data_IF_819452859465
#
_entry.id   IF_819452859465
#
_cell.length_a   1.000
_cell.length_b   1.000
_cell.length_c   1.000
_cell.angle_alpha   90.00
_cell.angle_beta   90.00
_cell.angle_gamma   90.00
#
_symmetry.space_group_name_H-M   'P 1'
#
loop_
_entity.id
_entity.type
_entity.pdbx_description
1 polymer ?
#
# COMPACT_ATOMS: atom_id res chain seq x y z
N UNK A 1 15.57 30.31 0.56
CA UNK A 1 13.99 29.82 -0.75
C UNK A 1 15.51 30.36 -1.99
N UNK A 2 15.51 29.62 -3.02
CA UNK A 2 15.53 29.47 -4.09
C UNK A 2 14.30 30.18 -4.83
N UNK A 3 14.40 31.57 -5.13
CA UNK A 3 12.97 32.00 -6.31
C UNK A 3 13.23 31.48 -7.07
N UNK A 4 12.28 30.47 -7.59
CA UNK A 4 11.95 29.96 -9.21
C UNK A 4 11.31 30.56 -9.73
N UNK A 5 11.79 31.46 -10.37
CA UNK A 5 11.00 32.36 -11.58
C UNK A 5 11.70 31.36 -12.50
N UNK A 6 11.00 30.45 -12.92
CA UNK A 6 10.73 29.30 -13.89
C UNK A 6 10.53 30.06 -15.27
N UNK A 7 11.51 29.89 -16.09
CA UNK A 7 11.54 30.62 -17.56
C UNK A 7 10.23 29.86 -17.99
N UNK A 8 9.25 30.95 -18.74
CA UNK A 8 8.11 30.38 -19.07
C UNK A 8 8.38 29.68 -20.41
N UNK A 9 9.52 28.95 -20.83
CA UNK A 9 9.89 28.51 -21.99
C UNK A 9 10.64 26.90 -21.93
N UNK A 10 10.64 26.41 -20.86
CA UNK A 10 11.72 25.06 -20.69
C UNK A 10 11.11 24.09 -21.52
N UNK A 11 11.41 23.51 -23.00
CA UNK A 11 10.66 22.84 -23.58
C UNK A 11 10.85 21.30 -23.39
N UNK A 12 9.88 20.41 -23.30
CA UNK A 12 9.85 19.08 -22.11
C UNK A 12 9.41 18.08 -23.56
N UNK A 13 10.73 17.37 -23.83
CA UNK A 13 10.96 16.70 -25.01
C UNK A 13 10.14 15.16 -24.40
N UNK A 14 10.18 14.28 -25.40
CA UNK A 14 9.69 12.67 -25.43
C UNK A 14 10.51 11.72 -24.21
N UNK A 15 11.75 12.66 -24.43
CA UNK A 15 12.92 11.57 -23.73
C UNK A 15 12.61 11.64 -22.27
N UNK A 16 12.48 13.35 -21.55
CA UNK A 16 11.97 13.51 -20.39
C UNK A 16 10.67 13.18 -19.77
N UNK A 17 9.60 12.76 -20.35
CA UNK A 17 9.06 12.03 -20.35
C UNK A 17 9.01 10.46 -19.85
N UNK A 18 9.66 10.10 -20.55
CA UNK A 18 9.86 8.65 -20.52
C UNK A 18 10.79 8.60 -19.26
N UNK A 19 11.56 9.43 -19.45
CA UNK A 19 12.61 9.37 -18.20
C UNK A 19 12.05 9.35 -16.77
N UNK A 20 10.87 10.33 -16.53
CA UNK A 20 9.95 10.64 -15.44
C UNK A 20 9.02 9.72 -14.49
N UNK A 21 8.93 9.08 -16.11
CA UNK A 21 8.80 6.91 -15.00
C UNK A 21 9.36 6.16 -14.61
N UNK A 22 10.91 6.46 -14.73
CA UNK A 22 11.91 5.42 -14.01
C UNK A 22 12.03 6.22 -12.56
N UNK A 23 11.84 7.24 -12.03
CA UNK A 23 11.64 7.62 -10.84
C UNK A 23 10.74 7.17 -9.99
N UNK A 24 11.15 7.53 -8.34
CA UNK A 24 10.57 6.49 -7.26
C UNK A 24 9.09 7.88 -6.70
N UNK A 25 7.81 7.68 -6.87
CA UNK A 25 7.11 8.50 -6.75
C UNK A 25 6.33 8.14 -4.93
N UNK A 26 6.30 8.85 -4.21
CA UNK A 26 5.87 8.62 -3.28
C UNK A 26 4.62 9.35 -2.89
N UNK A 27 3.24 8.83 -2.57
CA UNK A 27 1.85 9.47 -2.78
C UNK A 27 1.51 9.16 -1.00
N UNK A 28 1.06 10.25 -0.36
CA UNK A 28 0.63 10.19 0.77
C UNK A 28 -0.52 11.36 1.01
N UNK A 29 -1.37 10.73 1.70
CA UNK A 29 -2.63 11.55 2.33
C UNK A 29 -1.88 12.80 3.13
N UNK A 30 -2.72 13.84 2.73
CA UNK A 30 -2.44 15.13 4.27
C UNK A 30 -3.84 15.49 4.33
N UNK A 31 -3.88 15.19 5.82
CA UNK A 31 -5.04 15.71 6.67
C UNK A 31 -5.07 17.16 7.31
N UNK A 32 -3.85 17.40 6.85
CA UNK A 32 -3.93 19.15 7.14
C UNK A 32 -4.54 19.84 6.37
N UNK A 33 -4.23 19.68 4.76
CA UNK A 33 -4.88 20.06 3.75
C UNK A 33 -6.11 19.19 2.76
N UNK A 34 -6.65 18.00 3.15
CA UNK A 34 -7.13 16.98 2.96
C UNK A 34 -7.33 16.43 1.31
N UNK A 35 -5.65 16.52 1.01
CA UNK A 35 -5.17 16.19 -0.57
C UNK A 35 -4.60 14.96 -0.85
N UNK A 36 -4.00 14.75 -1.55
CA UNK A 36 -3.16 13.95 -1.95
C UNK A 36 -1.92 14.24 -1.96
N UNK A 37 -1.04 14.44 -1.82
CA UNK A 37 0.42 15.09 -1.92
C UNK A 37 1.11 13.85 -2.56
N UNK A 38 1.61 14.37 -3.88
CA UNK A 38 2.61 13.33 -4.78
C UNK A 38 3.67 14.11 -4.67
N UNK A 39 5.45 13.20 -4.47
CA UNK A 39 6.68 13.96 -4.62
C UNK A 39 7.47 12.64 -5.38
N UNK A 40 8.75 13.37 -6.42
CA UNK A 40 9.49 12.07 -6.77
C UNK A 40 10.58 12.35 -5.76
N UNK A 41 10.88 11.16 -5.03
CA UNK A 41 12.02 10.87 -3.95
C UNK A 41 13.46 11.30 -4.48
N UNK A 42 13.83 11.42 -5.39
CA UNK A 42 15.10 12.04 -6.39
C UNK A 42 15.07 13.68 -6.98
N UNK A 43 14.13 13.98 -6.82
CA UNK A 43 13.77 15.45 -7.53
C UNK A 43 13.28 16.63 -6.35
N UNK A 44 14.17 17.00 -5.56
CA UNK A 44 13.44 17.63 -4.27
C UNK A 44 13.17 18.92 -4.88
N UNK A 45 11.41 19.63 -4.15
CA UNK A 45 10.87 20.40 -4.24
C UNK A 45 9.81 20.07 -5.57
N UNK A 46 9.73 18.46 -6.24
CA UNK A 46 8.61 18.57 -7.07
C UNK A 46 7.25 17.98 -6.03
N UNK A 47 6.90 18.60 -4.95
CA UNK A 47 5.52 18.31 -4.28
C UNK A 47 4.24 18.77 -5.19
N UNK A 48 3.45 17.66 -5.18
CA UNK A 48 2.35 18.07 -5.96
C UNK A 48 0.98 17.40 -5.10
N UNK A 49 -0.06 18.01 -5.65
CA UNK A 49 -1.54 17.89 -5.02
C UNK A 49 -2.42 17.15 -6.18
N UNK A 50 -3.31 16.38 -5.55
CA UNK A 50 -4.63 15.92 -6.25
C UNK A 50 -5.47 15.49 -5.15
N UNK A 51 -6.79 15.40 -5.92
CA UNK A 51 -7.70 15.15 -5.76
C UNK A 51 -7.78 13.68 -5.24
N UNK A 52 -7.56 12.36 -5.38
CA UNK A 52 -6.87 11.35 -5.67
C UNK A 52 -5.84 11.13 -5.55
N UNK A 53 -5.19 9.43 -5.09
CA UNK A 53 -3.83 9.20 -5.40
C UNK A 53 -3.19 9.07 -7.23
N UNK A 54 -4.51 8.64 -7.92
CA UNK A 54 -3.57 8.35 -9.25
C UNK A 54 -3.32 10.24 -9.87
N UNK A 55 -4.19 10.48 -9.36
CA UNK A 55 -4.21 12.32 -9.95
C UNK A 55 -3.45 13.16 -9.65
N UNK A 56 -2.93 12.69 -8.55
CA UNK A 56 -1.48 13.20 -7.86
C UNK A 56 -0.28 12.84 -8.22
N UNK A 57 -0.48 11.27 -8.62
CA UNK A 57 0.86 10.92 -9.50
C UNK A 57 0.68 11.35 -10.34
N UNK A 58 -0.50 11.59 -11.38
CA UNK A 58 -0.08 12.37 -12.73
C UNK A 58 0.30 13.61 -12.80
N UNK A 59 -0.02 14.57 -11.48
CA UNK A 59 1.10 15.75 -11.31
C UNK A 59 2.50 15.80 -11.08
N UNK A 60 2.76 14.74 -10.74
CA UNK A 60 3.68 14.48 -10.12
C UNK A 60 5.03 13.77 -11.46
N UNK A 61 4.21 13.19 -12.60
CA UNK A 61 4.90 12.75 -13.45
C UNK A 61 5.60 13.67 -14.18
N UNK A 62 4.87 15.03 -14.37
CA UNK A 62 4.35 15.97 -15.24
C UNK A 62 5.55 17.43 -14.96
N UNK A 63 5.38 17.30 -13.50
CA UNK A 63 6.42 18.03 -12.60
C UNK A 63 7.99 17.53 -12.74
N UNK A 64 7.68 15.92 -12.96
CA UNK A 64 9.26 15.56 -12.97
C UNK A 64 9.71 15.99 -14.38
N UNK A 65 8.58 15.60 -15.10
CA UNK A 65 9.17 15.87 -16.38
C UNK A 65 9.76 17.06 -17.27
N UNK A 66 9.63 18.37 -16.30
CA UNK A 66 9.87 19.35 -16.82
C UNK A 66 11.15 19.78 -15.87
N UNK A 67 11.20 19.34 -14.69
CA UNK A 67 12.56 19.61 -13.65
C UNK A 67 13.16 18.69 -14.63
N UNK A 68 12.87 17.86 -15.54
CA UNK A 68 14.09 17.03 -16.10
C UNK A 68 14.79 17.66 -17.18
N UNK A 69 13.56 18.38 -17.85
CA UNK A 69 14.21 19.23 -19.12
C UNK A 69 14.83 20.49 -18.44
N UNK A 70 14.62 21.33 -17.15
CA UNK A 70 15.01 21.90 -16.41
C UNK A 70 16.68 21.73 -16.39
N UNK A 71 16.66 20.09 -15.98
CA UNK A 71 17.95 19.54 -15.41
C UNK A 71 19.29 19.70 -17.09
N UNK A 72 18.34 19.27 -17.70
CA UNK A 72 19.01 19.69 -19.17
C UNK A 72 19.54 20.57 -19.78
N UNK A 73 18.58 21.71 -19.98
CA UNK A 73 18.65 23.33 -20.22
C UNK A 73 20.01 23.72 -19.34
N UNK A 74 19.51 23.61 -18.01
CA UNK A 74 20.85 24.35 -17.19
C UNK A 74 21.89 23.56 -17.53
N UNK A 75 22.46 22.54 -18.05
CA UNK A 75 23.46 21.53 -17.87
C UNK A 75 24.05 20.96 -17.02
N UNK A 76 23.06 20.75 -15.88
CA UNK A 76 23.23 20.37 -14.33
C UNK A 76 22.85 18.54 -15.03
N UNK A 77 23.71 18.15 -13.86
CA UNK A 77 23.45 16.07 -13.89
C UNK A 77 22.39 15.90 -13.36
N UNK A 78 21.40 15.44 -14.11
CA UNK A 78 20.52 15.19 -13.95
C UNK A 78 20.84 13.96 -13.37
N UNK A 79 19.39 13.67 -11.85
CA UNK A 79 19.70 12.68 -11.24
C UNK A 79 19.52 11.25 -11.86
N UNK A 80 20.16 9.78 -11.04
CA UNK A 80 20.05 9.14 -11.42
C UNK A 80 18.33 8.49 -10.63
N UNK A 81 17.53 7.52 -10.98
CA UNK A 81 16.70 6.61 -10.37
C UNK A 81 17.10 6.00 -9.27
N UNK A 82 16.96 5.98 -8.12
CA UNK A 82 17.36 4.97 -6.96
C UNK A 82 16.95 3.69 -7.29
N UNK A 83 15.73 2.92 -8.21
CA UNK A 83 15.72 1.71 -8.93
C UNK A 83 15.21 1.68 -10.11
N UNK A 84 15.24 0.57 -11.00
CA UNK A 84 14.17 0.90 -12.01
C UNK A 84 13.03 0.08 -11.37
N UNK A 85 11.72 0.80 -11.83
CA UNK A 85 10.20 0.08 -11.54
C UNK A 85 9.35 0.38 -10.19
N UNK A 86 8.37 1.18 -10.84
CA UNK A 86 7.40 1.05 -9.32
C UNK A 86 7.13 -0.10 -8.06
N UNK A 87 8.26 0.67 -7.35
CA UNK A 87 7.62 0.29 -6.04
C UNK A 87 7.31 1.68 -5.28
N UNK A 88 5.49 1.76 -5.57
CA UNK A 88 5.19 2.14 -4.76
C UNK A 88 5.78 1.59 -3.33
N UNK A 89 6.27 3.15 -2.55
CA UNK A 89 6.46 2.43 -0.87
C UNK A 89 5.53 1.72 -0.47
N UNK A 90 5.52 0.27 -0.09
CA UNK A 90 4.63 -0.33 0.56
C UNK A 90 5.40 0.36 1.84
N UNK A 91 4.22 1.40 2.31
CA UNK A 91 4.03 2.16 3.50
C UNK A 91 4.72 0.90 4.28
N UNK A 92 6.61 1.49 4.80
CA UNK A 92 7.18 0.71 5.53
C UNK A 92 6.09 -0.53 6.11
N UNK A 93 5.93 -1.66 5.46
CA UNK A 93 5.01 -2.61 6.20
C UNK A 93 5.84 -3.00 6.94
N UNK A 94 4.80 -2.41 8.65
CA UNK A 94 6.31 -2.26 9.46
C UNK A 94 6.60 -4.05 9.56
N UNK A 95 8.13 -3.99 9.64
CA UNK A 95 8.62 -5.40 9.58
C UNK A 95 8.13 -6.17 11.10
N UNK A 96 7.32 -4.80 12.01
CA UNK A 96 6.10 -5.64 13.19
C UNK A 96 5.53 -7.04 11.94
N UNK A 97 6.01 -8.16 11.89
CA UNK A 97 5.49 -9.29 12.11
C UNK A 97 4.26 -9.41 11.19
N UNK A 98 4.23 -9.87 9.98
CA UNK A 98 3.26 -10.69 9.67
C UNK A 98 3.96 -12.18 10.27
N UNK A 99 2.58 -12.35 11.58
CA UNK A 99 2.99 -13.38 12.27
C UNK A 99 3.21 -14.55 11.86
N UNK A 100 4.56 -14.98 11.59
CA UNK A 100 5.29 -16.04 10.92
C UNK A 100 4.78 -17.67 12.07
N UNK A 101 4.55 -17.10 13.39
CA UNK A 101 3.83 -18.57 14.28
C UNK A 101 2.97 -19.45 13.26
N UNK A 102 3.25 -20.29 13.02
CA UNK A 102 2.25 -21.38 12.43
C UNK A 102 1.20 -22.07 13.50
N UNK A 103 0.18 -21.75 13.46
CA UNK A 103 -0.65 -22.08 13.97
C UNK A 103 -1.09 -23.36 13.98
N UNK A 104 -1.23 -24.34 15.42
CA UNK A 104 -1.54 -25.71 15.17
C UNK A 104 -3.18 -25.96 15.09
N UNK A 105 -3.96 -27.09 14.34
CA UNK A 105 -4.89 -27.27 14.53
C UNK A 105 -6.58 -27.13 15.27
N UNK A 106 -5.34 -27.22 16.80
CA UNK A 106 -6.04 -27.42 18.14
C UNK A 106 -6.28 -26.09 18.63
N UNK A 107 -5.16 -24.81 17.98
CA UNK A 107 -5.12 -23.72 18.15
C UNK A 107 -6.47 -22.66 17.64
N UNK A 108 -6.59 -23.07 16.35
CA UNK A 108 -7.35 -22.54 15.21
C UNK A 108 -8.71 -22.75 15.32
N UNK A 109 -9.09 -24.05 15.91
CA UNK A 109 -10.44 -24.46 16.41
C UNK A 109 -10.33 -23.77 18.04
N UNK A 110 -9.75 -23.54 18.97
CA UNK A 110 -10.01 -22.71 20.24
C UNK A 110 -10.11 -21.20 19.65
N UNK A 111 -9.20 -20.88 18.72
CA UNK A 111 -9.93 -19.37 18.23
C UNK A 111 -11.40 -19.75 17.85
N UNK A 112 -11.41 -20.10 17.23
CA UNK A 112 -12.95 -20.31 16.46
C UNK A 112 -14.24 -20.48 17.51
N UNK A 113 -13.78 -21.58 18.73
CA UNK A 113 -14.67 -21.95 19.38
C UNK A 113 -14.97 -20.43 20.43
N UNK A 114 -13.40 -20.16 21.15
CA UNK A 114 -13.40 -18.39 21.79
C UNK A 114 -14.75 -17.39 20.90
N UNK A 115 -15.41 -17.47 19.80
CA UNK A 115 -15.85 -16.91 18.92
C UNK A 115 -16.76 -17.27 19.15
N UNK A 116 -17.23 -18.06 19.37
CA UNK A 116 -18.66 -18.84 19.03
C UNK A 116 -19.21 -19.34 18.27
N UNK A 117 -18.30 -19.36 16.90
CA UNK A 117 -18.54 -19.07 15.59
C UNK A 117 -18.80 -20.86 15.54
N UNK A 118 -19.33 -21.22 14.21
CA UNK A 118 -19.21 -21.93 13.53
C UNK A 118 -18.46 -22.59 12.51
N UNK A 119 -17.96 -23.31 12.12
CA UNK A 119 -16.81 -23.18 10.80
C UNK A 119 -17.47 -22.62 9.45
N UNK A 120 -18.95 -23.02 9.02
CA UNK A 120 -18.82 -21.93 8.00
C UNK A 120 -18.71 -20.19 8.24
N UNK A 121 -19.47 -20.23 9.30
CA UNK A 121 -19.21 -18.40 9.79
C UNK A 121 -17.94 -18.25 9.94
N UNK A 122 -17.28 -18.48 10.60
CA UNK A 122 -15.76 -18.49 10.45
C UNK A 122 -14.92 -18.57 9.52
N UNK A 123 -15.38 -19.25 8.79
CA UNK A 123 -14.72 -19.22 7.01
C UNK A 123 -14.95 -17.89 6.16
N UNK A 124 -16.28 -17.46 6.63
CA UNK A 124 -16.76 -16.19 5.90
C UNK A 124 -16.20 -14.73 6.52
N UNK A 125 -15.94 -14.91 7.99
CA UNK A 125 -15.00 -13.85 8.46
C UNK A 125 -13.67 -13.60 8.31
N UNK A 126 -13.66 -14.74 7.58
CA UNK A 126 -11.88 -14.89 7.31
C UNK A 126 -11.66 -14.73 5.76
N UNK A 127 -12.99 -14.78 5.09
CA UNK A 127 -12.68 -14.58 3.23
C UNK A 127 -12.24 -16.20 3.03
N UNK A 128 -12.39 -17.56 3.88
CA UNK A 128 -12.09 -18.66 2.85
C UNK A 128 -13.26 -19.51 2.85
N UNK A 129 -12.73 -20.82 2.08
CA UNK A 129 -13.38 -21.36 1.92
C UNK A 129 -13.77 -22.40 3.63
N UNK A 130 -14.98 -22.81 3.83
CA UNK A 130 -15.20 -23.73 5.07
C UNK A 130 -14.31 -24.97 4.97
N UNK A 131 -14.21 -25.60 3.60
CA UNK A 131 -13.02 -27.06 3.23
C UNK A 131 -11.44 -26.47 3.72
N UNK A 132 -11.65 -24.80 3.40
CA UNK A 132 -9.77 -24.59 3.98
C UNK A 132 -10.07 -24.78 5.54
N UNK A 133 -10.92 -23.66 6.75
CA UNK A 133 -11.20 -23.84 7.75
C UNK A 133 -10.91 -25.86 8.68
N UNK A 134 -11.58 -26.83 7.28
CA UNK A 134 -11.75 -28.07 8.20
C UNK A 134 -10.18 -28.68 7.87
N UNK A 135 -9.91 -27.91 6.72
CA UNK A 135 -8.55 -28.99 6.48
C UNK A 135 -7.18 -28.29 7.43
N UNK A 136 -7.64 -27.17 8.02
CA UNK A 136 -6.42 -26.70 8.90
C UNK A 136 -7.15 -27.05 10.61
N UNK A 137 -8.34 -27.46 10.79
CA UNK A 137 -8.16 -27.83 12.07
C UNK A 137 -8.33 -29.49 12.19
N UNK A 138 -8.06 -30.03 11.04
CA UNK A 138 -7.58 -31.43 11.02
C UNK A 138 -6.30 -31.54 10.57
N UNK A 139 -5.60 -30.36 10.26
CA UNK A 139 -3.94 -30.34 10.09
C UNK A 139 -3.68 -30.91 9.06
N UNK A 140 -4.56 -31.14 8.03
CA UNK A 140 -4.00 -31.51 6.57
C UNK A 140 -3.32 -30.17 5.71
N UNK A 141 -3.77 -28.68 5.49
CA UNK A 141 -3.36 -27.55 5.90
C UNK A 141 -2.90 -26.56 6.81
N UNK A 142 -2.22 -25.80 6.41
CA UNK A 142 -2.51 -24.81 7.21
C UNK A 142 -2.84 -23.38 6.76
N UNK A 143 -2.80 -22.21 7.69
CA UNK A 143 -3.27 -21.33 6.96
C UNK A 143 -2.55 -19.82 6.58
N UNK A 144 -2.72 -19.36 5.57
CA UNK A 144 -1.18 -18.47 4.94
C UNK A 144 -1.45 -17.20 6.11
N UNK A 145 -0.09 -16.39 5.70
CA UNK A 145 -0.06 -15.11 6.40
C UNK A 145 -0.78 -14.29 6.89
N UNK A 146 -1.72 -13.92 6.26
CA UNK A 146 -3.10 -12.78 6.17
C UNK A 146 -4.06 -13.58 6.74
N UNK A 147 -4.75 -15.36 7.08
CA UNK A 147 -5.06 -15.72 7.87
C UNK A 147 -5.09 -16.06 9.31
N UNK A 148 -3.44 -15.84 9.20
CA UNK A 148 -2.90 -16.34 10.65
C UNK A 148 -3.03 -14.70 11.38
N UNK A 149 -2.93 -13.62 10.52
CA UNK A 149 -2.63 -12.58 11.35
C UNK A 149 -4.16 -12.19 11.74
N UNK A 150 -4.94 -12.50 11.05
CA UNK A 150 -6.68 -11.86 11.23
C UNK A 150 -7.14 -12.97 12.05
N UNK A 151 -6.76 -14.32 12.13
CA UNK A 151 -6.86 -15.40 13.45
C UNK A 151 -6.15 -13.97 14.93
N UNK A 152 -5.28 -14.08 14.54
CA UNK A 152 -4.33 -13.07 15.91
C UNK A 152 -4.97 -12.48 16.31
N UNK A 153 -5.79 -10.93 15.50
CA UNK A 153 -6.54 -10.25 15.67
C UNK A 153 -7.94 -10.40 16.24
N UNK A 154 -8.49 -11.33 15.71
CA UNK A 154 -9.71 -11.94 16.71
C UNK A 154 -9.28 -12.63 18.18
N UNK A 155 -8.04 -13.32 18.19
CA UNK A 155 -8.23 -13.82 19.55
C UNK A 155 -7.48 -12.40 20.61
N UNK A 156 -6.64 -11.63 20.44
CA UNK A 156 -6.78 -10.57 21.18
C UNK A 156 -7.85 -9.69 20.94
N UNK A 157 -8.55 -9.45 20.43
CA UNK A 157 -10.02 -8.60 20.38
C UNK A 157 -11.08 -9.68 19.61
N UNK A 158 -11.92 -10.29 20.46
CA UNK A 158 -12.72 -10.98 20.05
C UNK A 158 -14.11 -10.38 19.64
N UNK A 159 -14.22 -9.00 19.97
CA UNK A 159 -15.68 -8.29 19.61
C UNK A 159 -15.53 -7.63 18.26
N UNK A 160 -14.52 -7.89 17.15
CA UNK A 160 -14.28 -7.80 15.99
C UNK A 160 -14.77 -8.76 15.12
N UNK A 161 -14.65 -10.01 15.80
CA UNK A 161 -15.77 -11.21 15.33
C UNK A 161 -16.93 -10.61 14.84
N UNK A 162 -17.61 -10.42 15.96
CA UNK A 162 -19.41 -10.06 16.13
C UNK A 162 -19.49 -8.77 14.96
N UNK A 163 -18.69 -7.77 14.51
CA UNK A 163 -18.59 -6.75 13.91
C UNK A 163 -18.67 -7.48 12.34
N UNK A 164 -17.56 -8.02 12.31
CA UNK A 164 -17.24 -9.11 10.56
C UNK A 164 -18.75 -9.69 10.37
N UNK A 165 -19.46 -10.11 11.22
CA UNK A 165 -20.20 -11.02 11.23
C UNK A 165 -21.62 -10.08 10.45
N UNK A 166 -21.62 -9.07 10.80
CA UNK A 166 -22.89 -7.94 10.38
C UNK A 166 -22.40 -7.35 9.15
N UNK A 167 -21.05 -7.31 9.34
CA UNK A 167 -20.52 -6.26 7.58
C UNK A 167 -20.99 -7.41 6.42
N UNK A 168 -21.08 -8.86 6.52
CA UNK A 168 -21.00 -9.82 5.29
C UNK A 168 -22.57 -10.28 5.23
N UNK A 169 -23.43 -9.58 6.07
CA UNK A 169 -24.65 -9.87 6.08
C UNK A 169 -25.75 -8.70 5.31
N UNK A 170 -24.46 -7.65 4.53
CA UNK A 170 -24.71 -6.13 3.83
C UNK A 170 -24.95 -6.44 1.89
N UNK A 171 -24.49 -7.87 1.71
CA UNK A 171 -24.13 -8.07 0.43
C UNK A 171 -25.25 -8.82 -0.42
#
# INVERSE_FOLDING_TARGET
MVDLQLDPEIDVIPEDVERSKRYTYLVRWSEEDQVFLASAAELPGSTTHGDSPDEALLHALDVAALWLAAYREWNQRIPKPRSHGRRVPRSRRSAASVSRIPMAPEEIRAVRDSLGMSQPVFASVLSVSVQAVRAWEQGHRRPNGAALRLMEILRENPAYGERLLVADAIV
#
